data_IF_734992410744
#
_entry.id   IF_734992410744
#
_cell.length_a   1.000
_cell.length_b   1.000
_cell.length_c   1.000
_cell.angle_alpha   90.00
_cell.angle_beta   90.00
_cell.angle_gamma   90.00
#
_symmetry.space_group_name_H-M   'P 1'
#
loop_
_entity.id
_entity.type
_entity.pdbx_description
1 polymer ?
#
# COMPACT_ATOMS: atom_id res chain seq x y z
N UNK A 1 -32.21 -22.20 78.42
CA UNK A 1 -33.22 -23.03 78.74
C UNK A 1 -34.44 -21.79 78.96
N UNK A 2 -35.50 -21.95 77.82
CA UNK A 2 -36.14 -22.99 77.00
C UNK A 2 -36.37 -22.67 75.65
N UNK A 3 -36.42 -22.99 74.59
CA UNK A 3 -36.98 -22.70 73.45
C UNK A 3 -38.59 -22.49 73.35
N UNK A 4 -39.20 -22.18 72.47
CA UNK A 4 -39.57 -22.55 70.93
C UNK A 4 -40.17 -21.71 70.21
N UNK A 5 -40.22 -21.90 69.22
CA UNK A 5 -40.78 -21.92 68.01
C UNK A 5 -41.40 -20.64 67.16
N UNK A 6 -41.52 -20.38 65.90
CA UNK A 6 -42.43 -20.29 65.11
C UNK A 6 -42.80 -18.99 64.77
N UNK A 7 -43.11 -17.88 63.65
CA UNK A 7 -43.22 -18.01 62.79
C UNK A 7 -44.12 -17.66 61.49
N UNK A 8 -43.84 -16.37 60.78
CA UNK A 8 -45.24 -15.64 60.46
C UNK A 8 -44.16 -14.47 59.76
N UNK A 9 -43.48 -14.40 58.56
CA UNK A 9 -43.34 -12.97 57.95
C UNK A 9 -44.57 -12.57 56.90
N UNK A 10 -45.20 -11.65 57.72
CA UNK A 10 -46.15 -10.72 56.39
C UNK A 10 -45.84 -9.22 57.21
N UNK A 11 -45.28 -8.08 56.34
CA UNK A 11 -46.01 -7.49 55.18
C UNK A 11 -45.20 -6.50 54.47
N UNK A 12 -44.91 -6.63 53.17
CA UNK A 12 -44.75 -5.44 52.54
C UNK A 12 -44.70 -5.68 51.15
N UNK A 13 -46.45 -5.03 51.01
CA UNK A 13 -46.93 -4.34 49.82
C UNK A 13 -46.66 -3.55 48.83
N UNK A 14 -45.66 -3.98 47.47
CA UNK A 14 -45.67 -3.23 46.66
C UNK A 14 -46.52 -3.16 45.42
N UNK A 15 -46.94 -2.32 44.96
CA UNK A 15 -48.08 -2.23 43.77
C UNK A 15 -47.41 -2.75 42.63
N UNK A 16 -48.53 -3.65 42.14
CA UNK A 16 -48.44 -4.01 40.68
C UNK A 16 -48.05 -2.97 39.85
N UNK A 17 -48.00 -2.96 38.62
CA UNK A 17 -47.88 -2.51 37.61
C UNK A 17 -48.86 -3.10 36.71
N UNK A 18 -49.56 -2.62 35.94
CA UNK A 18 -50.31 -3.46 34.96
C UNK A 18 -49.81 -2.76 33.62
N UNK A 19 -49.50 -4.10 32.77
CA UNK A 19 -48.69 -4.22 31.22
C UNK A 19 -49.81 -3.85 30.91
N UNK A 20 -49.44 -2.88 29.31
CA UNK A 20 -50.40 -2.77 28.02
C UNK A 20 -50.16 -2.19 27.68
N UNK A 21 -48.82 -1.41 27.32
CA UNK A 21 -48.59 -0.80 25.56
C UNK A 21 -48.02 -1.93 24.85
N UNK A 22 -47.93 -1.99 23.60
CA UNK A 22 -47.32 -2.70 22.50
C UNK A 22 -46.88 -1.67 21.60
N UNK A 23 -45.93 -0.58 22.39
CA UNK A 23 -44.87 0.13 21.50
C UNK A 23 -44.26 -0.66 20.19
N UNK A 24 -45.30 -1.05 18.89
CA UNK A 24 -44.45 -0.90 17.70
C UNK A 24 -43.53 0.23 17.85
N UNK A 25 -42.28 -0.39 17.49
CA UNK A 25 -41.07 0.13 17.26
C UNK A 25 -41.61 1.28 15.81
N UNK A 26 -42.07 2.26 16.42
CA UNK A 26 -41.49 3.36 15.15
C UNK A 26 -40.14 3.08 14.52
N UNK A 27 -40.17 2.83 13.25
CA UNK A 27 -38.63 2.59 12.44
C UNK A 27 -38.73 4.18 12.04
N UNK A 28 -38.13 5.15 12.55
CA UNK A 28 -37.62 6.38 11.71
C UNK A 28 -37.09 5.75 10.57
N UNK A 29 -37.83 6.33 9.17
CA UNK A 29 -37.04 5.74 8.01
C UNK A 29 -35.59 6.28 8.49
N UNK A 30 -34.82 4.56 8.22
CA UNK A 30 -33.48 4.92 8.47
C UNK A 30 -33.25 5.50 7.05
N UNK A 31 -32.35 6.59 7.27
CA UNK A 31 -31.92 7.68 6.30
C UNK A 31 -30.52 6.95 5.49
N UNK A 32 -30.93 6.45 4.45
CA UNK A 32 -30.18 5.66 3.91
C UNK A 32 -28.78 6.82 3.28
N UNK A 33 -27.60 6.61 4.40
CA UNK A 33 -26.86 7.25 4.08
C UNK A 33 -25.70 7.13 2.95
N UNK A 34 -25.96 5.93 2.29
CA UNK A 34 -25.08 5.82 1.51
C UNK A 34 -25.56 4.00 0.25
N UNK A 35 -25.62 3.43 -0.80
CA UNK A 35 -25.87 2.90 -1.54
C UNK A 35 -24.36 2.18 -2.17
N UNK A 36 -24.77 1.23 -1.92
CA UNK A 36 -23.84 0.30 -3.52
C UNK A 36 -25.01 -0.08 -4.35
N UNK A 37 -23.66 -0.17 -5.22
CA UNK A 37 -24.17 -0.18 -6.79
C UNK A 37 -22.98 -1.18 -7.82
N UNK A 38 -23.58 -2.44 -7.53
CA UNK A 38 -22.57 -2.91 -9.15
C UNK A 38 -23.06 -2.83 -10.58
N UNK A 39 -21.76 -2.64 -11.19
CA UNK A 39 -21.72 -2.45 -12.29
C UNK A 39 -20.70 -2.45 -13.11
N UNK A 40 -20.93 -2.56 -14.57
CA UNK A 40 -19.79 -3.09 -15.70
C UNK A 40 -19.51 -1.68 -16.37
N UNK A 41 -18.27 -1.33 -16.39
CA UNK A 41 -17.72 -0.08 -17.32
C UNK A 41 -18.06 -0.50 -18.71
N UNK A 42 -18.90 0.26 -19.08
CA UNK A 42 -19.44 0.51 -20.78
C UNK A 42 -18.06 0.72 -21.31
N UNK A 43 -17.88 0.26 -22.67
CA UNK A 43 -17.06 0.66 -23.48
C UNK A 43 -16.34 1.59 -24.03
N UNK A 44 -17.39 2.29 -23.70
CA UNK A 44 -17.23 4.01 -23.97
C UNK A 44 -16.28 4.51 -22.87
N UNK A 45 -16.27 3.92 -21.31
CA UNK A 45 -15.37 4.18 -20.49
C UNK A 45 -15.89 5.19 -19.72
N UNK A 46 -17.16 6.00 -20.22
CA UNK A 46 -18.09 6.90 -19.59
C UNK A 46 -19.25 6.45 -18.58
N UNK A 47 -19.44 5.65 -17.62
CA UNK A 47 -20.36 5.01 -16.60
C UNK A 47 -21.41 5.85 -16.57
N UNK A 48 -22.75 5.83 -16.52
CA UNK A 48 -23.84 7.09 -15.84
C UNK A 48 -24.53 5.90 -14.86
N UNK A 49 -24.74 7.11 -13.81
CA UNK A 49 -25.63 6.68 -12.94
C UNK A 49 -26.79 7.52 -12.12
N UNK A 50 -27.70 7.39 -12.67
CA UNK A 50 -29.06 8.31 -11.93
C UNK A 50 -29.21 10.22 -12.49
N UNK A 51 -28.27 10.09 -13.66
CA UNK A 51 -28.11 11.41 -14.36
C UNK A 51 -26.46 11.90 -14.39
N UNK A 52 -25.95 11.03 -13.45
CA UNK A 52 -24.31 11.68 -13.31
C UNK A 52 -23.47 10.98 -14.00
N UNK A 53 -22.37 11.43 -14.66
CA UNK A 53 -21.63 10.94 -15.44
C UNK A 53 -20.20 10.71 -14.72
N UNK A 54 -19.57 9.48 -14.87
CA UNK A 54 -18.18 9.55 -14.46
C UNK A 54 -16.95 8.83 -15.49
N UNK A 55 -16.06 9.54 -15.63
CA UNK A 55 -15.05 8.88 -16.40
C UNK A 55 -14.46 8.17 -15.86
N UNK A 56 -14.18 6.95 -16.46
CA UNK A 56 -13.27 5.46 -16.46
C UNK A 56 -12.07 5.53 -16.96
N UNK A 57 -12.33 5.43 -18.38
CA UNK A 57 -11.45 5.25 -19.54
C UNK A 57 -11.47 4.07 -20.35
N UNK A 58 -11.62 3.79 -21.23
CA UNK A 58 -11.68 2.79 -21.97
C UNK A 58 -10.79 1.52 -21.86
N UNK A 59 -9.69 1.80 -21.30
CA UNK A 59 -8.96 0.83 -20.88
C UNK A 59 -9.23 -0.19 -19.91
N UNK A 60 -10.48 0.38 -19.15
CA UNK A 60 -11.35 -0.21 -18.22
C UNK A 60 -12.70 -0.71 -18.39
N UNK A 61 -12.81 -1.02 -19.86
CA UNK A 61 -13.91 -1.28 -20.52
C UNK A 61 -14.43 -3.21 -20.09
N UNK A 62 -15.68 -3.22 -19.41
CA UNK A 62 -15.97 -4.60 -19.32
C UNK A 62 -15.38 -5.03 -18.17
N UNK A 63 -14.78 -4.04 -17.34
CA UNK A 63 -14.79 -4.02 -15.71
C UNK A 63 -15.97 -4.08 -14.85
N UNK A 64 -16.25 -5.48 -13.58
CA UNK A 64 -17.38 -4.95 -12.61
C UNK A 64 -16.17 -3.91 -11.67
N UNK A 65 -16.87 -3.16 -11.38
CA UNK A 65 -16.70 -2.07 -10.72
C UNK A 65 -18.27 -2.53 -9.50
N UNK A 66 -17.49 -1.94 -7.95
CA UNK A 66 -18.85 -1.37 -6.79
C UNK A 66 -18.48 0.24 -7.06
N UNK A 67 -19.85 0.53 -6.74
CA UNK A 67 -19.89 2.40 -6.57
C UNK A 67 -20.74 2.42 -5.20
N UNK A 68 -19.42 2.73 -4.40
CA UNK A 68 -20.38 3.33 -2.99
C UNK A 68 -20.71 5.07 -3.59
N UNK A 69 -21.90 4.88 -3.06
CA UNK A 69 -22.78 6.74 -3.00
C UNK A 69 -23.26 7.11 -1.58
N UNK A 70 -22.92 7.93 -1.42
CA UNK A 70 -23.57 9.08 -0.55
C UNK A 70 -24.25 10.16 -1.05
N UNK A 71 -24.67 11.02 -0.49
CA UNK A 71 -24.64 12.29 -0.96
C UNK A 71 -23.77 13.18 -0.94
N UNK A 72 -22.52 13.08 -0.39
CA UNK A 72 -21.54 14.18 -0.76
C UNK A 72 -20.35 13.25 -1.40
N UNK A 73 -20.44 11.86 -1.69
CA UNK A 73 -19.59 11.55 -2.32
C UNK A 73 -20.09 9.91 -3.32
N UNK A 74 -18.98 9.93 -4.14
CA UNK A 74 -19.07 8.35 -5.14
C UNK A 74 -17.75 7.67 -4.84
N UNK A 75 -17.85 7.00 -4.25
CA UNK A 75 -16.87 6.21 -4.62
C UNK A 75 -16.48 4.95 -5.51
N UNK A 76 -15.86 4.80 -6.47
CA UNK A 76 -15.46 3.40 -7.43
C UNK A 76 -14.44 2.19 -6.92
N UNK A 77 -14.87 1.42 -6.76
CA UNK A 77 -14.18 0.00 -5.88
C UNK A 77 -13.91 -1.24 -7.10
N UNK A 78 -12.96 -1.80 -7.44
CA UNK A 78 -12.76 -2.90 -8.07
C UNK A 78 -13.48 -3.81 -6.64
N UNK A 79 -13.72 -5.43 -7.81
CA UNK A 79 -14.36 -6.59 -7.13
C UNK A 79 -13.36 -6.44 -5.71
N UNK A 80 -12.14 -6.59 -5.47
CA UNK A 80 -11.23 -7.04 -4.53
C UNK A 80 -11.12 -5.44 -3.57
N UNK A 81 -12.02 -5.03 -3.92
CA UNK A 81 -11.72 -3.66 -3.05
C UNK A 81 -11.32 -2.69 -3.52
N UNK A 82 -10.25 -2.42 -3.99
CA UNK A 82 -9.28 -1.70 -4.57
C UNK A 82 -9.53 -0.52 -5.17
N UNK A 83 -9.53 1.14 -4.71
CA UNK A 83 -10.49 1.93 -5.20
C UNK A 83 -9.77 2.68 -6.08
N UNK A 84 -10.93 2.56 -7.05
CA UNK A 84 -10.22 3.63 -8.94
C UNK A 84 -10.37 5.07 -8.45
N UNK A 85 -11.05 5.64 -7.96
CA UNK A 85 -11.78 7.05 -8.07
C UNK A 85 -12.54 7.32 -6.88
N UNK A 86 -12.50 8.26 -6.67
CA UNK A 86 -13.35 9.62 -6.05
C UNK A 86 -14.24 10.47 -6.87
N UNK A 87 -15.47 10.65 -6.76
CA UNK A 87 -16.19 12.01 -7.08
C UNK A 87 -16.57 12.55 -6.10
N UNK A 88 -17.31 13.72 -6.39
CA UNK A 88 -18.52 14.49 -5.49
C UNK A 88 -19.39 13.86 -6.29
N UNK A 89 -20.51 13.59 -5.32
CA UNK A 89 -21.71 13.39 -5.77
C UNK A 89 -22.58 14.30 -5.91
N UNK A 90 -23.82 13.99 -6.84
CA UNK A 90 -24.61 15.09 -7.21
C UNK A 90 -25.92 14.31 -7.05
N UNK A 91 -26.01 13.19 -6.20
CA UNK A 91 -27.58 12.58 -6.26
C UNK A 91 -27.73 12.93 -4.90
N UNK A 92 -29.26 13.12 -4.70
CA UNK A 92 -29.78 13.72 -3.40
C UNK A 92 -30.33 12.37 -2.70
N UNK A 93 -30.64 12.83 -1.19
CA UNK A 93 -31.46 11.54 -0.46
C UNK A 93 -32.78 10.52 -1.36
N UNK A 94 -32.88 11.27 -2.25
CA UNK A 94 -34.04 10.87 -2.77
C UNK A 94 -33.98 9.84 -3.76
N UNK A 95 -33.24 10.42 -4.75
CA UNK A 95 -32.18 9.51 -5.62
C UNK A 95 -31.66 8.19 -5.28
N UNK A 96 -31.59 8.35 -4.26
CA UNK A 96 -30.67 7.01 -3.72
C UNK A 96 -32.09 6.34 -2.90
N UNK A 97 -32.90 6.89 -2.44
CA UNK A 97 -34.39 5.94 -2.15
C UNK A 97 -34.61 5.64 -3.27
N UNK A 98 -34.93 6.21 -4.26
CA UNK A 98 -35.67 5.74 -5.89
C UNK A 98 -34.66 4.34 -5.89
N UNK A 99 -33.39 4.35 -6.09
CA UNK A 99 -32.15 3.14 -6.64
C UNK A 99 -32.50 2.34 -5.37
N UNK A 100 -33.19 2.07 -4.49
CA UNK A 100 -33.26 0.79 -3.54
C UNK A 100 -34.57 0.52 -3.96
N UNK A 101 -35.62 1.44 -3.99
CA UNK A 101 -36.48 0.81 -4.31
C UNK A 101 -36.88 0.34 -6.14
N UNK A 102 -36.21 0.49 -6.27
CA UNK A 102 -35.87 -0.40 -7.65
C UNK A 102 -35.59 -1.43 -7.79
N UNK A 103 -34.52 -1.46 -6.75
CA UNK A 103 -33.91 -2.81 -6.55
C UNK A 103 -32.51 -2.93 -7.57
N UNK A 104 -32.27 -1.47 -7.45
CA UNK A 104 -30.65 -1.66 -8.64
C UNK A 104 -29.75 -1.27 -7.52
N UNK A 105 -30.01 -1.43 -6.76
CA UNK A 105 -28.69 -0.61 -5.13
C UNK A 105 -29.09 -1.65 -3.89
N UNK A 106 -27.91 -1.77 -3.22
CA UNK A 106 -28.15 -2.49 -1.81
C UNK A 106 -27.96 -1.09 -0.78
N UNK A 107 -28.25 -1.47 0.40
CA UNK A 107 -27.99 -0.55 1.44
C UNK A 107 -26.46 -0.66 1.68
N UNK A 108 -25.64 0.69 1.82
CA UNK A 108 -24.42 0.42 1.88
C UNK A 108 -23.56 0.20 3.02
N UNK A 109 -22.44 -0.43 3.18
CA UNK A 109 -22.09 -1.11 4.67
C UNK A 109 -21.07 0.48 5.04
N UNK A 110 -20.32 0.67 5.92
CA UNK A 110 -19.58 1.68 7.13
C UNK A 110 -18.66 2.16 5.50
N UNK A 111 -18.34 3.64 5.21
CA UNK A 111 -17.74 4.12 4.22
C UNK A 111 -16.37 3.40 3.82
N UNK A 112 -16.47 3.17 2.70
CA UNK A 112 -15.25 2.24 2.28
C UNK A 112 -13.67 2.90 2.01
N UNK A 113 -14.09 4.26 2.11
CA UNK A 113 -12.76 5.23 3.57
C UNK A 113 -12.59 4.63 4.59
N UNK A 114 -11.68 3.57 4.35
CA UNK A 114 -11.16 3.43 5.85
C UNK A 114 -10.45 4.65 5.74
N UNK A 115 -11.09 5.56 6.46
CA UNK A 115 -10.01 6.72 6.96
C UNK A 115 -8.97 6.10 7.64
N UNK A 116 -7.78 6.35 7.02
CA UNK A 116 -6.66 5.29 7.42
C UNK A 116 -6.53 6.25 9.01
N UNK A 117 -7.16 4.86 9.59
CA UNK A 117 -7.01 5.63 11.76
C UNK A 117 -5.94 6.47 12.16
N UNK A 118 -6.15 7.11 12.45
CA UNK A 118 -4.50 8.16 12.91
C UNK A 118 -3.43 7.23 13.17
N UNK A 119 -4.11 5.52 13.79
CA UNK A 119 -2.47 4.58 14.25
C UNK A 119 -1.68 3.96 13.35
N UNK A 120 -2.13 3.94 11.62
CA UNK A 120 -1.50 3.20 11.03
C UNK A 120 -0.33 3.70 10.71
N UNK A 121 1.07 2.84 11.03
CA UNK A 121 2.26 4.39 11.02
C UNK A 121 2.70 4.12 9.13
N UNK A 122 1.83 3.43 8.50
CA UNK A 122 2.04 3.14 7.20
C UNK A 122 1.26 2.96 5.92
N UNK A 123 1.33 3.58 4.71
CA UNK A 123 0.26 3.69 3.68
C UNK A 123 0.68 3.11 2.25
N UNK A 124 0.08 1.65 1.89
CA UNK A 124 0.71 1.16 0.54
C UNK A 124 -0.60 1.54 -0.37
N UNK A 125 0.75 2.04 -1.89
CA UNK A 125 -0.12 2.57 -2.97
C UNK A 125 0.54 1.53 -4.11
N UNK A 126 -0.04 1.18 -5.09
CA UNK A 126 0.87 0.79 -6.41
C UNK A 126 0.92 1.85 -7.32
N UNK A 127 1.99 2.00 -7.83
CA UNK A 127 2.50 2.48 -9.32
C UNK A 127 3.25 1.86 -10.28
N UNK A 128 2.98 2.55 -11.49
CA UNK A 128 3.95 2.06 -12.62
C UNK A 128 5.04 3.58 -12.51
N UNK A 129 6.24 2.30 -12.63
CA UNK A 129 7.10 3.16 -12.37
C UNK A 129 7.51 3.89 -14.40
N UNK A 130 7.47 4.98 -14.65
CA UNK A 130 8.11 5.49 -15.82
C UNK A 130 9.12 5.10 -16.85
N UNK A 131 9.11 5.35 -17.36
CA UNK A 131 10.67 5.24 -18.49
C UNK A 131 12.26 5.49 -18.15
N UNK A 132 11.99 6.44 -17.37
CA UNK A 132 13.22 7.19 -16.32
C UNK A 132 13.33 6.85 -15.43
N UNK A 133 12.54 6.05 -14.68
CA UNK A 133 12.30 5.22 -13.61
C UNK A 133 12.12 5.98 -12.10
N UNK A 134 10.96 7.18 -12.41
CA UNK A 134 10.50 7.58 -11.34
C UNK A 134 8.83 7.36 -11.20
N UNK A 135 8.51 7.22 -10.12
CA UNK A 135 7.08 7.06 -9.54
C UNK A 135 6.42 8.46 -9.21
N UNK A 136 5.29 8.69 -9.44
CA UNK A 136 4.65 9.85 -9.37
C UNK A 136 4.02 9.74 -7.88
N UNK A 137 4.42 10.62 -6.89
CA UNK A 137 3.86 10.60 -5.46
C UNK A 137 3.18 12.03 -5.21
N UNK A 138 1.66 12.42 -5.99
CA UNK A 138 1.34 13.81 -5.97
C UNK A 138 1.74 14.58 -6.98
N UNK A 139 2.29 15.87 -6.52
CA UNK A 139 3.38 16.99 -7.21
C UNK A 139 4.95 16.26 -6.91
N UNK A 140 5.28 15.27 -6.39
CA UNK A 140 6.87 14.93 -6.06
C UNK A 140 6.81 13.60 -7.01
N UNK A 141 8.26 13.37 -7.55
CA UNK A 141 8.84 12.25 -8.03
C UNK A 141 9.36 11.34 -6.95
N UNK A 142 9.42 10.33 -6.78
CA UNK A 142 10.47 9.68 -6.17
C UNK A 142 11.36 8.55 -7.17
N UNK A 143 12.49 8.50 -7.45
CA UNK A 143 13.50 8.05 -8.07
C UNK A 143 13.77 6.91 -7.42
N UNK A 144 12.75 5.49 -7.95
CA UNK A 144 13.29 4.05 -8.19
C UNK A 144 14.27 3.54 -9.03
N UNK A 145 14.80 4.11 -9.97
CA UNK A 145 15.81 3.51 -11.18
C UNK A 145 15.28 3.30 -12.08
N UNK A 146 15.79 3.24 -13.25
CA UNK A 146 15.49 3.52 -14.64
C UNK A 146 15.36 1.51 -14.62
N UNK A 147 16.50 0.80 -13.96
CA UNK A 147 15.77 -1.35 -14.43
C UNK A 147 14.64 -1.40 -13.77
N UNK A 148 13.54 -0.36 -12.92
CA UNK A 148 12.23 -1.02 -12.81
C UNK A 148 11.18 -0.12 -13.74
N UNK A 149 12.20 0.62 -15.00
CA UNK A 149 10.73 0.97 -15.67
C UNK A 149 9.88 0.39 -16.42
N UNK A 150 8.76 0.67 -16.26
CA UNK A 150 7.48 0.06 -16.97
C UNK A 150 7.15 -1.04 -15.99
N UNK A 151 7.83 -1.20 -14.59
CA UNK A 151 7.38 -2.14 -14.05
C UNK A 151 5.93 -1.72 -12.75
N UNK A 152 4.92 -2.55 -12.48
CA UNK A 152 4.05 -1.91 -11.35
C UNK A 152 4.95 -2.14 -10.20
N UNK A 153 5.19 -1.46 -9.11
CA UNK A 153 5.58 -1.57 -8.20
C UNK A 153 4.57 -1.15 -6.66
N UNK A 154 5.15 -2.06 -5.82
CA UNK A 154 4.52 -1.45 -4.40
C UNK A 154 4.69 -0.67 -3.66
N UNK A 155 4.50 0.30 -3.11
CA UNK A 155 5.77 1.36 -2.67
C UNK A 155 4.75 1.72 -0.93
N UNK A 156 4.95 1.16 0.21
CA UNK A 156 5.27 1.22 1.64
C UNK A 156 5.42 2.29 1.78
N UNK A 157 4.79 3.58 2.37
CA UNK A 157 4.98 5.05 3.08
C UNK A 157 4.56 5.38 4.29
N UNK A 158 5.72 5.66 4.79
CA UNK A 158 5.70 5.99 6.71
C UNK A 158 5.96 7.51 7.39
N UNK A 159 6.44 7.73 5.80
CA UNK A 159 5.68 9.50 5.84
C UNK A 159 7.77 9.93 5.94
N UNK A 160 8.73 8.99 6.30
CA UNK A 160 10.07 8.97 6.58
C UNK A 160 10.87 7.99 5.17
N UNK A 161 10.25 6.91 5.45
CA UNK A 161 10.84 5.65 4.41
C UNK A 161 9.60 5.27 3.17
N UNK A 162 10.07 4.97 2.20
CA UNK A 162 9.58 4.57 0.93
C UNK A 162 10.30 3.09 0.98
N UNK A 163 9.21 1.98 1.25
CA UNK A 163 10.22 1.05 0.35
C UNK A 163 9.05 0.60 -0.77
N UNK A 164 9.94 0.21 -1.58
CA UNK A 164 9.36 -0.02 -3.21
C UNK A 164 9.57 -2.08 -2.91
N UNK A 165 8.20 -2.46 -3.19
CA UNK A 165 8.06 -4.00 -3.55
C UNK A 165 7.98 -3.98 -5.14
N UNK A 166 7.88 -5.72 -5.58
CA UNK A 166 7.60 -5.80 -6.43
C UNK A 166 5.70 -7.04 -6.23
N UNK A 167 5.61 -7.53 -7.02
CA UNK A 167 4.12 -8.09 -6.94
C UNK A 167 4.20 -9.06 -6.06
N UNK A 168 5.24 -9.73 -5.06
CA UNK A 168 5.82 -10.83 -4.57
C UNK A 168 5.77 -10.07 -3.02
N UNK A 169 5.83 -8.77 -2.55
CA UNK A 169 5.81 -7.90 -1.84
C UNK A 169 7.29 -8.68 -0.83
N UNK A 170 8.29 -8.76 -1.99
CA UNK A 170 10.18 -9.00 -2.10
C UNK A 170 10.30 -7.27 -1.69
N UNK A 171 11.30 -6.59 -0.97
CA UNK A 171 11.59 -5.76 -1.02
C UNK A 171 12.59 -5.84 -2.06
N UNK A 172 12.49 -4.01 -3.17
CA UNK A 172 13.58 -4.16 -4.20
C UNK A 172 14.47 -3.39 -3.47
N UNK A 173 13.93 -2.03 -2.90
CA UNK A 173 14.33 -0.75 -2.61
C UNK A 173 13.90 0.07 -1.37
N UNK A 174 14.58 0.15 -0.46
CA UNK A 174 14.83 1.31 0.59
C UNK A 174 15.26 2.91 0.40
N UNK A 175 13.83 4.17 0.16
CA UNK A 175 14.39 5.20 -0.33
C UNK A 175 13.92 6.14 0.69
N UNK A 176 14.18 7.56 0.73
CA UNK A 176 13.66 8.28 1.74
C UNK A 176 12.40 8.84 1.23
N UNK A 177 11.09 8.87 1.80
CA UNK A 177 9.76 9.44 1.44
C UNK A 177 9.87 11.01 1.00
N UNK A 178 9.36 11.17 -0.06
CA UNK A 178 9.51 12.66 -0.33
C UNK A 178 8.12 13.59 0.39
N UNK A 179 7.46 12.43 0.96
CA UNK A 179 5.97 13.27 1.42
C UNK A 179 5.76 12.84 3.17
N UNK A 180 5.58 13.52 3.92
CA UNK A 180 4.88 13.41 5.43
C UNK A 180 3.75 12.48 5.14
N UNK A 181 3.51 11.27 6.20
CA UNK A 181 2.47 10.65 6.16
C UNK A 181 0.87 11.29 5.78
N UNK A 182 0.35 12.09 6.51
CA UNK A 182 -0.69 12.75 6.00
C UNK A 182 -0.99 13.39 4.55
N UNK A 183 0.48 13.31 4.09
CA UNK A 183 0.12 13.29 2.36
C UNK A 183 0.20 12.03 1.71
N UNK A 184 0.90 11.44 2.35
CA UNK A 184 0.78 10.19 1.58
C UNK A 184 -0.45 9.41 2.03
N UNK A 185 -1.42 9.08 2.77
CA UNK A 185 -2.26 8.98 3.16
C UNK A 185 -4.12 9.38 2.09
N UNK A 186 -3.83 10.71 1.34
CA UNK A 186 -4.35 11.58 0.51
C UNK A 186 -4.02 11.03 -1.10
N UNK A 187 -3.04 10.10 -1.19
CA UNK A 187 -2.63 9.80 -2.71
C UNK A 187 -3.54 8.63 -3.24
N UNK A 188 -4.11 8.66 -4.36
CA UNK A 188 -4.89 8.08 -5.27
C UNK A 188 -4.16 6.50 -5.16
N UNK A 189 -5.21 5.59 -4.75
CA UNK A 189 -5.20 3.99 -4.13
C UNK A 189 -4.61 3.96 -3.29
N UNK A 190 -4.06 4.87 -2.14
CA UNK A 190 -3.84 4.21 -0.79
C UNK A 190 -4.79 3.82 -0.45
N UNK A 191 -3.95 2.53 0.72
CA UNK A 191 -4.69 1.94 1.41
C UNK A 191 -3.42 1.38 2.46
N UNK A 192 -4.01 0.98 4.07
CA UNK A 192 -3.41 0.34 4.79
C UNK A 192 -2.54 -0.46 4.23
N UNK A 193 -1.43 -0.25 5.02
CA UNK A 193 -0.32 -0.94 4.82
C UNK A 193 -0.47 -2.37 5.40
N UNK A 194 0.24 -3.36 4.68
CA UNK A 194 0.25 -4.89 5.35
C UNK A 194 1.02 -5.07 6.14
N UNK A 195 1.46 -6.29 6.33
CA UNK A 195 2.89 -6.26 7.43
C UNK A 195 3.93 -6.18 6.13
N UNK A 196 4.92 -5.92 7.35
CA UNK A 196 6.67 -5.39 6.24
C UNK A 196 7.13 -6.34 5.31
N UNK A 197 7.52 -6.02 4.05
CA UNK A 197 7.94 -6.88 3.57
C UNK A 197 8.86 -7.65 3.41
N UNK A 198 9.03 -9.11 3.07
CA UNK A 198 10.23 -9.47 2.95
C UNK A 198 11.37 -9.39 2.40
N UNK A 199 12.51 -9.69 2.99
CA UNK A 199 13.95 -9.05 2.31
C UNK A 199 14.08 -9.76 1.11
N UNK A 200 14.57 -9.14 0.16
CA UNK A 200 14.77 -10.23 -0.62
C UNK A 200 16.08 -11.17 -0.51
N UNK A 201 15.99 -12.26 -0.81
CA UNK A 201 16.76 -13.63 -0.63
C UNK A 201 17.26 -13.77 -1.84
N UNK A 202 17.10 -13.14 -2.68
CA UNK A 202 17.86 -13.41 -4.50
C UNK A 202 19.41 -12.51 -4.12
N UNK A 203 20.47 -13.55 -4.45
CA UNK A 203 21.44 -12.86 -4.10
C UNK A 203 21.59 -11.81 -5.24
N UNK A 204 22.48 -10.50 -4.80
CA UNK A 204 22.37 -9.37 -5.71
C UNK A 204 23.82 -8.98 -6.54
N UNK A 205 24.00 -8.92 -7.58
CA UNK A 205 25.05 -9.02 -8.60
C UNK A 205 25.50 -7.30 -8.62
N UNK A 206 26.83 -6.80 -8.20
CA UNK A 206 27.07 -5.69 -8.23
C UNK A 206 28.13 -5.32 -8.24
N UNK A 207 29.15 -4.19 -9.40
CA UNK A 207 30.02 -4.11 -10.00
C UNK A 207 30.99 -3.14 -9.03
N UNK A 208 31.85 -3.30 -8.53
CA UNK A 208 33.29 -2.64 -7.66
C UNK A 208 34.83 -2.43 -8.44
N UNK A 209 34.83 -1.13 -8.91
CA UNK A 209 36.14 -1.25 -8.86
C UNK A 209 37.43 -1.37 -7.23
N UNK A 210 38.35 -2.17 -7.93
CA UNK A 210 39.43 -2.36 -7.24
C UNK A 210 40.56 -1.09 -6.88
N UNK A 211 40.54 -0.51 -6.05
CA UNK A 211 41.56 -0.05 -5.18
C UNK A 211 43.06 -0.68 -5.99
N UNK A 212 43.86 0.42 -6.21
CA UNK A 212 45.63 0.52 -6.38
C UNK A 212 46.12 -0.42 -5.68
N UNK A 213 45.51 -0.35 -4.55
CA UNK A 213 45.88 -1.39 -3.06
C UNK A 213 45.51 -3.07 -3.52
N UNK A 214 44.34 -3.53 -4.43
CA UNK A 214 43.44 -4.65 -4.49
C UNK A 214 42.79 -4.71 -3.31
N UNK A 215 41.87 -3.54 -2.67
CA UNK A 215 40.58 -4.43 -2.15
C UNK A 215 39.47 -3.36 -2.39
N UNK A 216 38.83 -3.39 -2.24
CA UNK A 216 37.50 -2.64 -2.29
C UNK A 216 36.22 -2.97 -0.95
N UNK A 217 35.22 -1.99 -1.28
CA UNK A 217 34.21 -2.03 -0.30
C UNK A 217 32.66 -2.14 -0.79
N UNK A 218 31.91 -3.84 0.09
CA UNK A 218 30.61 -4.01 -0.24
C UNK A 218 30.17 -3.66 0.63
N UNK A 219 28.33 -2.54 0.84
CA UNK A 219 27.81 -3.01 2.38
C UNK A 219 28.51 -2.66 3.84
N UNK A 220 29.31 -1.81 3.35
CA UNK A 220 30.03 -1.16 4.31
C UNK A 220 31.63 -2.58 4.86
N UNK A 221 31.45 -3.67 4.52
CA UNK A 221 32.53 -4.50 4.57
C UNK A 221 33.46 -4.50 3.45
N UNK A 222 34.90 -4.41 4.44
CA UNK A 222 36.26 -4.38 2.98
C UNK A 222 36.59 -5.39 2.77
N UNK A 223 36.68 -5.54 1.50
CA UNK A 223 37.24 -6.83 0.70
C UNK A 223 38.43 -7.03 0.21
N UNK A 224 39.69 -7.77 0.48
CA UNK A 224 40.96 -7.43 -0.27
C UNK A 224 40.96 -9.12 -1.19
N UNK A 225 41.11 -8.60 -2.70
CA UNK A 225 41.75 -9.43 -3.52
C UNK A 225 42.80 -9.69 -4.31
N UNK A 226 43.60 -8.69 -3.89
CA UNK A 226 44.89 -8.81 -4.36
C UNK A 226 45.31 -7.22 -5.25
N UNK A 227 46.50 -7.42 -5.63
CA UNK A 227 46.90 -6.25 -6.20
C UNK A 227 47.18 -6.57 -7.56
N UNK A 228 46.58 -7.96 -8.38
CA UNK A 228 46.45 -8.43 -9.51
C UNK A 228 45.21 -8.18 -10.52
N UNK A 229 44.37 -8.18 -9.63
CA UNK A 229 43.00 -6.84 -9.76
C UNK A 229 42.97 -5.82 -9.77
N UNK A 230 44.09 -5.26 -9.20
CA UNK A 230 44.31 -3.73 -8.76
C UNK A 230 43.36 -2.85 -9.94
N UNK A 231 42.67 -1.69 -10.14
CA UNK A 231 42.26 -1.05 -11.08
C UNK A 231 40.83 -1.55 -11.94
N UNK A 232 40.70 -3.40 -11.72
CA UNK A 232 40.14 -4.08 -12.38
C UNK A 232 38.42 -3.57 -11.85
N UNK A 233 37.54 -3.73 -12.92
CA UNK A 233 35.54 -3.62 -12.52
C UNK A 233 35.77 -5.19 -12.23
N UNK A 234 35.30 -5.49 -10.73
CA UNK A 234 34.68 -7.28 -10.79
C UNK A 234 33.58 -7.30 -10.34
N UNK A 235 32.95 -8.22 -10.88
CA UNK A 235 31.65 -7.99 -10.37
C UNK A 235 31.41 -9.19 -8.68
N UNK A 236 30.56 -8.52 -7.96
CA UNK A 236 30.24 -9.11 -6.44
C UNK A 236 28.55 -9.75 -6.68
N UNK A 237 28.43 -10.83 -6.24
CA UNK A 237 27.44 -11.56 -5.90
C UNK A 237 27.58 -11.24 -4.19
N UNK A 238 26.42 -10.71 -3.78
CA UNK A 238 25.70 -10.75 -2.49
C UNK A 238 25.20 -11.26 -2.01
N UNK A 239 24.89 -12.21 -1.40
CA UNK A 239 24.12 -13.33 -0.49
C UNK A 239 23.75 -13.24 0.39
N UNK A 240 22.56 -13.62 1.58
CA UNK A 240 22.37 -13.59 2.92
C UNK A 240 23.77 -13.86 3.87
N UNK A 241 24.07 -14.78 3.13
CA UNK A 241 25.31 -15.57 3.50
C UNK A 241 26.74 -15.02 3.63
N UNK A 242 26.90 -15.22 2.39
CA UNK A 242 28.15 -14.60 1.15
C UNK A 242 28.15 -13.85 0.39
N UNK A 243 29.65 -13.57 0.32
CA UNK A 243 29.86 -12.47 -1.00
C UNK A 243 30.64 -12.92 -1.69
N UNK A 244 30.61 -13.22 -3.12
CA UNK A 244 31.40 -13.80 -4.07
C UNK A 244 31.39 -12.90 -5.12
N UNK A 245 32.75 -12.70 -5.06
CA UNK A 245 33.73 -12.18 -6.22
C UNK A 245 34.32 -12.48 -7.55
N UNK A 246 33.68 -12.45 -8.58
CA UNK A 246 34.10 -12.64 -10.04
C UNK A 246 34.71 -11.65 -10.86
N UNK A 247 35.66 -12.83 -11.87
CA UNK A 247 36.07 -11.85 -12.53
C UNK A 247 35.87 -12.59 -13.96
N UNK A 248 35.40 -11.74 -14.56
CA UNK A 248 34.84 -12.44 -16.16
C UNK A 248 34.05 -13.41 -16.00
N UNK A 249 33.12 -13.59 -14.72
CA UNK A 249 32.45 -14.44 -14.83
C UNK A 249 32.69 -16.16 -13.32
N UNK A 250 34.08 -16.34 -13.77
CA UNK A 250 35.07 -16.86 -12.73
C UNK A 250 35.05 -16.31 -11.24
N UNK A 251 34.45 -17.32 -10.37
CA UNK A 251 34.56 -17.02 -8.92
C UNK A 251 35.83 -16.89 -8.47
N UNK A 252 37.05 -15.86 -8.20
CA UNK A 252 38.08 -15.39 -7.57
C UNK A 252 37.92 -15.77 -6.24
N UNK A 253 36.95 -15.12 -5.26
CA UNK A 253 36.90 -15.17 -4.42
C UNK A 253 35.40 -15.41 -3.47
N UNK A 254 35.40 -16.00 -2.15
CA UNK A 254 34.03 -15.95 -1.50
C UNK A 254 34.51 -15.69 -0.07
N UNK A 255 33.72 -14.58 0.30
CA UNK A 255 34.29 -14.19 1.81
C UNK A 255 32.64 -14.22 2.59
N UNK A 256 32.57 -14.72 4.17
CA UNK A 256 30.93 -14.38 4.67
C UNK A 256 30.79 -13.26 4.39
N UNK A 257 29.70 -12.86 4.68
CA UNK A 257 29.00 -11.91 4.96
C UNK A 257 28.97 -11.19 6.44
N UNK A 258 29.02 -10.19 6.53
CA UNK A 258 29.51 -9.77 8.68
C UNK A 258 28.44 -8.72 8.56
N UNK A 259 27.42 -8.62 7.80
CA UNK A 259 26.37 -7.11 7.67
C UNK A 259 25.48 -7.39 7.24
N UNK A 260 24.09 -6.83 7.87
CA UNK A 260 23.29 -7.33 7.48
C UNK A 260 22.42 -6.20 6.77
N UNK A 261 23.35 -5.01 6.59
CA UNK A 261 22.85 -3.82 5.93
C UNK A 261 22.57 -4.08 4.15
N UNK A 262 21.40 -3.29 3.94
CA UNK A 262 20.66 -3.32 2.66
C UNK A 262 21.52 -2.67 1.40
N UNK A 263 21.54 -3.56 0.18
CA UNK A 263 22.32 -2.78 -0.37
C UNK A 263 21.55 -1.68 -1.33
N UNK A 264 22.58 -0.60 -0.73
CA UNK A 264 21.97 0.97 -1.36
C UNK A 264 22.85 1.25 -2.90
N UNK A 265 24.10 0.72 -3.08
CA UNK A 265 24.51 0.91 -4.37
C UNK A 265 25.03 -0.15 -5.18
N UNK A 266 24.61 -0.07 -6.45
CA UNK A 266 24.50 -1.35 -7.36
C UNK A 266 26.00 -0.93 -8.21
N UNK A 267 26.04 0.06 -8.61
CA UNK A 267 27.33 0.78 -9.23
C UNK A 267 27.92 1.90 -8.38
N UNK A 268 30.06 1.38 -8.45
CA UNK A 268 30.36 1.87 -8.32
C UNK A 268 30.98 3.16 -9.21
N UNK A 269 31.24 4.19 -9.41
CA UNK A 269 31.48 5.47 -10.13
C UNK A 269 33.26 5.32 -10.38
N UNK A 270 33.82 5.26 -11.37
CA UNK A 270 34.95 4.75 -11.54
C UNK A 270 35.55 6.28 -11.17
N UNK A 271 36.58 6.32 -10.29
CA UNK A 271 37.94 7.39 -10.27
C UNK A 271 38.85 7.48 -11.07
N UNK A 272 37.85 7.27 -12.33
CA UNK A 272 38.82 7.88 -13.59
C UNK A 272 39.16 9.33 -13.76
N UNK A 273 40.56 9.72 -13.09
CA UNK A 273 40.71 11.14 -13.53
C UNK A 273 40.50 11.06 -14.64
N UNK A 274 39.68 11.79 -15.30
CA UNK A 274 40.19 12.37 -16.98
C UNK A 274 41.87 12.52 -16.94
N UNK A 275 42.14 11.78 -17.85
CA UNK A 275 43.55 12.52 -18.19
C UNK A 275 43.40 13.16 -19.09
N UNK A 276 43.83 14.71 -19.17
CA UNK A 276 44.09 15.60 -19.95
C UNK A 276 44.90 15.27 -20.82
N UNK A 277 44.48 15.17 -21.95
CA UNK A 277 45.36 15.15 -22.99
C UNK A 277 45.85 16.30 -23.28
N UNK A 278 47.09 16.94 -22.71
CA UNK A 278 47.73 18.01 -23.90
C UNK A 278 49.00 17.33 -24.26
#
# INVERSE_FOLDING_TARGET
MDATAAGAGALVEQPSTPVCDDAVPVTEPRQVQAIEVDRIVPDSGNLQIAGQQVWLGPDRAGMSITLWISTAHLHVLTVGGGRLKTVASRLTSKDLAVMLERGDARPAGSTPVQVLAEGHPAVEIDRIVSTIGIVSLASRGLCVGSHLAGQRVTLRLDGITAQVMDGERTLLRTLRCPLPITACRRLRGARPASPPPTPSTKPVTLHRVVSSRGGFQVVGQKIQVGRVHARKILDVTVDDTHITVHDNGEPIRIVPRTTTQEITRYKSKAHTKQRKTS
#
